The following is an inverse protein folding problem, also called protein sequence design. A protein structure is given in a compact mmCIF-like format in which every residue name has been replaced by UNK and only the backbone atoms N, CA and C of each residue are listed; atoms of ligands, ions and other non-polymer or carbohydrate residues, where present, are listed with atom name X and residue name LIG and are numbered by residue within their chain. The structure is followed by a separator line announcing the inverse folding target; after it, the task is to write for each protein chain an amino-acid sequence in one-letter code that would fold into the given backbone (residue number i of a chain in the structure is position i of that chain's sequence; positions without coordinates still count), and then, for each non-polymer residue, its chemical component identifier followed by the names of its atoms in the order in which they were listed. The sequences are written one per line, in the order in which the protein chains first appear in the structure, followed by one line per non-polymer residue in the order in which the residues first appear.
data_IF_189512202286
#
_entry.id   IF_189512202286
#
_cell.length_a   1.000
_cell.length_b   1.000
_cell.length_c   1.000
_cell.angle_alpha   90.00
_cell.angle_beta   90.00
_cell.angle_gamma   90.00
#
_symmetry.space_group_name_H-M   'P 1'
#
loop_
_entity.id
_entity.type
_entity.pdbx_description
1 polymer ?
#
# COMPACT_ATOMS: atom_id res chain seq x y z
N UNK A 1 -22.93 19.53 60.63
CA UNK A 1 -21.77 19.44 59.40
C UNK A 1 -21.87 18.76 58.49
N UNK A 2 -22.61 20.12 57.42
CA UNK A 2 -23.05 19.86 56.32
C UNK A 2 -22.50 19.59 55.01
N UNK A 3 -22.00 18.86 54.43
CA UNK A 3 -21.13 19.35 53.15
C UNK A 3 -21.82 19.64 52.05
N UNK A 4 -21.92 20.71 51.50
CA UNK A 4 -22.63 20.88 50.27
C UNK A 4 -21.98 20.47 48.93
N UNK A 5 -22.48 19.67 47.93
CA UNK A 5 -22.41 19.09 46.70
C UNK A 5 -22.44 20.24 45.56
N UNK A 6 -21.96 20.91 45.39
CA UNK A 6 -21.97 21.78 44.06
C UNK A 6 -21.81 20.78 42.78
N UNK A 7 -23.03 20.95 41.70
CA UNK A 7 -22.83 20.51 40.47
C UNK A 7 -22.12 21.57 39.60
N UNK A 8 -20.93 20.88 38.66
CA UNK A 8 -20.66 21.75 37.76
C UNK A 8 -21.36 21.20 36.82
N UNK A 9 -21.62 22.87 36.27
CA UNK A 9 -22.46 22.83 34.67
C UNK A 9 -21.21 22.39 33.87
N UNK A 10 -21.31 21.72 32.87
CA UNK A 10 -20.53 21.59 31.45
C UNK A 10 -21.21 22.22 30.61
N UNK A 11 -20.75 23.61 30.34
CA UNK A 11 -21.69 24.47 29.32
C UNK A 11 -21.29 23.86 27.74
N UNK A 12 -21.59 23.32 27.44
CA UNK A 12 -21.69 22.88 25.94
C UNK A 12 -21.83 24.20 24.74
N UNK A 13 -20.46 25.05 24.77
CA UNK A 13 -20.50 25.97 23.81
C UNK A 13 -21.05 25.47 22.34
N UNK A 14 -22.15 25.02 21.88
CA UNK A 14 -22.65 24.82 20.50
C UNK A 14 -22.54 26.87 19.57
N UNK A 15 -20.92 27.13 19.17
CA UNK A 15 -21.20 27.68 18.31
C UNK A 15 -22.11 27.52 16.91
N UNK A 16 -22.68 28.23 16.61
CA UNK A 16 -23.88 28.01 15.69
C UNK A 16 -22.88 28.88 14.81
N UNK A 17 -22.16 28.05 13.18
CA UNK A 17 -21.56 28.45 12.20
C UNK A 17 -23.19 28.58 11.70
N UNK A 18 -23.26 30.00 11.37
CA UNK A 18 -24.36 30.42 10.33
C UNK A 18 -23.62 30.38 9.14
N UNK A 19 -23.79 29.13 7.90
CA UNK A 19 -23.38 29.01 7.06
C UNK A 19 -24.32 29.91 5.94
N UNK A 20 -23.78 31.26 5.39
CA UNK A 20 -24.57 31.90 4.56
C UNK A 20 -24.17 31.15 3.00
N UNK A 21 -25.27 30.78 2.91
CA UNK A 21 -25.51 29.74 1.17
C UNK A 21 -25.78 30.97 0.38
N UNK A 22 -23.92 31.21 -0.38
CA UNK A 22 -24.07 32.06 -1.50
C UNK A 22 -24.90 31.08 -2.47
N UNK A 23 -25.54 32.17 -3.44
CA UNK A 23 -25.91 31.73 -4.75
C UNK A 23 -25.42 31.44 -5.29
N UNK A 24 -25.77 30.25 -6.29
CA UNK A 24 -25.37 29.58 -6.80
C UNK A 24 -24.37 29.74 -8.29
N UNK A 25 -23.40 31.36 -8.65
CA UNK A 25 -23.37 31.71 -9.61
C UNK A 25 -22.67 30.46 -10.72
N UNK A 26 -23.26 30.75 -11.54
CA UNK A 26 -23.13 30.20 -12.68
C UNK A 26 -21.97 29.01 -12.72
N UNK A 27 -21.99 27.95 -12.81
CA UNK A 27 -21.08 26.65 -12.49
C UNK A 27 -19.96 26.60 -14.27
N UNK A 28 -19.26 27.70 -14.42
CA UNK A 28 -18.90 27.62 -15.62
C UNK A 28 -17.20 26.34 -15.35
N UNK A 29 -18.11 25.21 -16.35
CA UNK A 29 -17.56 23.87 -16.50
C UNK A 29 -16.23 24.65 -17.29
N UNK A 30 -15.19 24.74 -16.76
CA UNK A 30 -13.90 24.69 -17.09
C UNK A 30 -13.61 23.07 -17.52
N UNK A 31 -13.30 22.77 -19.00
CA UNK A 31 -12.96 21.50 -19.18
C UNK A 31 -11.23 21.75 -18.59
N UNK A 32 -11.17 21.09 -17.62
CA UNK A 32 -9.57 21.30 -16.86
C UNK A 32 -8.59 20.25 -17.85
N UNK A 33 -7.60 21.11 -18.67
CA UNK A 33 -7.17 20.66 -19.95
C UNK A 33 -6.29 19.58 -19.58
N UNK A 34 -6.12 19.18 -18.02
CA UNK A 34 -4.92 18.12 -17.32
C UNK A 34 -5.43 16.82 -17.45
N UNK A 35 -6.95 16.38 -17.96
CA UNK A 35 -7.35 15.24 -18.17
C UNK A 35 -7.39 14.86 -19.98
N UNK A 36 -6.84 15.58 -20.28
CA UNK A 36 -6.63 15.33 -21.72
C UNK A 36 -5.60 15.24 -22.06
N UNK A 37 -4.13 15.89 -21.11
CA UNK A 37 -2.95 15.41 -21.45
C UNK A 37 -2.64 14.21 -21.05
N UNK A 38 -3.56 13.48 -19.63
CA UNK A 38 -3.39 12.34 -19.47
C UNK A 38 -3.79 11.32 -19.96
N UNK A 39 -4.96 11.42 -20.10
CA UNK A 39 -5.65 10.35 -21.10
C UNK A 39 -4.89 10.12 -23.06
N UNK A 40 -4.02 11.27 -23.25
CA UNK A 40 -3.38 11.70 -24.42
C UNK A 40 -2.08 10.75 -24.09
N UNK A 41 -1.33 11.08 -22.85
CA UNK A 41 -0.56 9.87 -22.64
C UNK A 41 -0.60 8.88 -22.39
N UNK A 42 -1.51 8.52 -21.79
CA UNK A 42 -1.82 6.85 -21.56
C UNK A 42 -2.20 5.95 -23.30
N UNK A 43 -2.63 6.73 -23.87
CA UNK A 43 -3.63 6.60 -25.45
C UNK A 43 -1.63 6.19 -26.19
N UNK A 44 -1.29 7.39 -26.34
CA UNK A 44 0.13 7.59 -26.60
C UNK A 44 1.20 5.94 -26.05
N UNK A 45 1.33 6.21 -24.90
CA UNK A 45 1.88 4.69 -24.07
C UNK A 45 1.64 3.43 -24.45
N UNK A 46 0.00 3.50 -24.55
CA UNK A 46 -0.69 1.94 -25.08
C UNK A 46 -0.37 1.86 -26.86
N UNK A 47 0.25 2.78 -27.54
CA UNK A 47 0.18 2.33 -28.84
C UNK A 47 1.55 2.35 -29.31
N UNK A 48 2.88 2.45 -28.24
CA UNK A 48 3.93 2.32 -28.40
C UNK A 48 4.44 1.30 -27.65
N UNK A 49 3.94 0.87 -26.89
CA UNK A 49 4.45 -0.81 -26.07
C UNK A 49 3.79 -1.96 -26.67
N UNK A 50 4.56 -2.78 -26.82
CA UNK A 50 3.75 -4.29 -27.35
C UNK A 50 3.32 -5.07 -26.23
N UNK A 51 3.25 -4.25 -25.04
CA UNK A 51 2.53 -4.77 -23.54
C UNK A 51 1.41 -4.53 -23.69
N UNK A 52 0.40 -5.05 -23.11
CA UNK A 52 -0.59 -5.08 -22.38
C UNK A 52 -0.69 -3.85 -21.91
N UNK A 53 -0.93 -2.96 -21.19
CA UNK A 53 -1.43 -2.08 -20.65
C UNK A 53 -2.30 -1.37 -19.77
N UNK A 54 -3.00 -1.75 -18.54
CA UNK A 54 -3.92 -1.02 -18.07
C UNK A 54 -3.74 -0.73 -16.98
N UNK A 55 -4.35 0.81 -16.84
CA UNK A 55 -4.05 2.05 -16.04
C UNK A 55 -5.16 1.82 -15.00
N UNK A 56 -5.08 1.41 -13.63
CA UNK A 56 -6.06 1.98 -12.74
C UNK A 56 -5.87 3.52 -12.27
N UNK A 57 -6.47 4.61 -12.34
CA UNK A 57 -6.84 6.19 -11.62
C UNK A 57 -7.07 5.64 -10.70
N UNK A 58 -7.13 7.06 -10.36
CA UNK A 58 -7.69 7.64 -8.93
C UNK A 58 -9.24 7.36 -8.46
N UNK A 59 -9.63 7.11 -9.16
CA UNK A 59 -11.48 7.31 -9.12
C UNK A 59 -11.75 5.57 -9.40
N UNK A 60 -10.75 4.91 -10.09
CA UNK A 60 -11.00 3.35 -10.04
C UNK A 60 -10.22 2.85 -8.14
N UNK A 61 -9.44 3.31 -8.17
CA UNK A 61 -9.20 3.18 -6.97
C UNK A 61 -9.79 2.96 -5.51
N UNK A 62 -10.62 4.45 -5.67
CA UNK A 62 -11.56 4.59 -4.45
C UNK A 62 -12.42 4.10 -4.06
N UNK A 63 -13.20 4.01 -6.10
CA UNK A 63 -15.01 2.86 -5.97
C UNK A 63 -13.96 1.40 -5.48
N UNK A 64 -12.65 0.77 -5.88
CA UNK A 64 -12.36 -0.49 -5.09
C UNK A 64 -11.80 -0.51 -3.89
N UNK A 65 -11.60 0.69 -3.16
CA UNK A 65 -11.14 0.74 -1.91
C UNK A 65 -11.54 0.27 -0.82
N UNK A 66 -10.62 -0.99 -0.24
CA UNK A 66 -11.15 -1.54 0.84
C UNK A 66 -9.99 -2.05 2.18
N UNK A 67 -8.86 -0.79 1.95
CA UNK A 67 -7.89 -0.73 2.76
C UNK A 67 -6.96 -1.51 2.68
N UNK A 68 -7.00 -2.47 1.70
CA UNK A 68 -5.95 -3.56 1.35
C UNK A 68 -5.44 -2.96 -0.27
N UNK A 69 -4.78 -2.52 -0.40
CA UNK A 69 -4.43 -2.30 -2.03
C UNK A 69 -4.58 -3.40 -3.23
N UNK A 70 -4.10 -4.63 -2.64
CA UNK A 70 -4.25 -6.16 -3.84
C UNK A 70 -5.09 -5.99 -4.00
N UNK A 71 -6.40 -5.95 -2.72
CA UNK A 71 -8.11 -6.34 -2.99
C UNK A 71 -8.40 -5.46 -4.11
N UNK A 72 -8.58 -3.73 -4.27
CA UNK A 72 -8.33 -3.12 -5.05
C UNK A 72 -7.78 -3.67 -6.15
N UNK A 73 -6.72 -4.27 -6.83
CA UNK A 73 -6.14 -4.51 -8.10
C UNK A 73 -6.83 -5.69 -8.27
N UNK A 74 -7.53 -6.80 -7.99
CA UNK A 74 -8.59 -8.29 -8.35
C UNK A 74 -9.44 -7.59 -9.54
N UNK A 75 -9.76 -6.58 -9.17
CA UNK A 75 -10.83 -5.55 -9.86
C UNK A 75 -10.44 -5.73 -11.34
N UNK A 76 -8.28 -5.65 -11.93
CA UNK A 76 -8.64 -5.64 -12.80
C UNK A 76 -8.11 -7.41 -13.54
N UNK A 77 -8.60 -7.16 -14.53
CA UNK A 77 -8.80 -8.69 -15.66
C UNK A 77 -7.66 -9.15 -15.44
N UNK A 78 -7.13 -10.76 -14.40
CA UNK A 78 -5.98 -11.50 -14.95
C UNK A 78 -5.21 -10.87 -13.76
N UNK A 79 -5.34 -9.69 -12.46
CA UNK A 79 -4.81 -9.85 -12.00
C UNK A 79 -5.37 -10.47 -10.55
N UNK A 80 -4.72 -11.30 -9.35
CA UNK A 80 -5.47 -11.71 -8.13
C UNK A 80 -4.67 -11.29 -7.23
N UNK A 81 -5.17 -11.03 -5.95
CA UNK A 81 -4.19 -11.00 -5.13
C UNK A 81 -4.38 -12.70 -4.52
N UNK A 82 -2.93 -12.93 -3.28
CA UNK A 82 -2.50 -14.41 -2.94
C UNK A 82 -2.57 -13.39 -1.15
N UNK A 83 -4.29 -13.60 -0.79
CA UNK A 83 -4.39 -13.07 0.75
C UNK A 83 -4.78 -13.71 1.35
N UNK A 84 -3.73 -13.82 2.66
CA UNK A 84 -3.47 -14.63 3.87
C UNK A 84 -4.04 -13.64 5.17
N UNK A 85 -5.35 -13.30 5.03
CA UNK A 85 -6.18 -12.44 5.79
C UNK A 85 -6.17 -11.07 5.33
N UNK A 86 -6.23 -9.78 6.66
CA UNK A 86 -6.43 -8.60 5.95
C UNK A 86 -4.90 -8.13 6.02
N UNK A 87 -3.68 -8.52 6.91
CA UNK A 87 -2.44 -8.21 7.17
C UNK A 87 -1.65 -8.23 5.70
N UNK A 88 -1.88 -9.50 4.95
CA UNK A 88 -0.80 -10.10 4.35
C UNK A 88 -1.36 -10.28 2.50
N UNK A 89 -1.10 -9.50 1.63
CA UNK A 89 -1.34 -9.68 0.65
C UNK A 89 -0.46 -9.36 -0.56
N UNK A 90 -0.37 -10.40 -1.84
CA UNK A 90 1.16 -10.07 -3.05
C UNK A 90 -0.09 -10.19 -4.04
N UNK A 91 0.73 -9.47 -5.06
CA UNK A 91 0.24 -10.09 -6.43
C UNK A 91 0.64 -10.77 -7.32
N UNK A 92 -0.70 -11.74 -7.64
CA UNK A 92 -0.16 -12.37 -8.89
C UNK A 92 -0.84 -12.01 -10.28
N UNK A 93 -0.52 -12.52 -11.70
CA UNK A 93 -0.69 -11.98 -12.74
C UNK A 93 -0.58 -13.23 -13.58
N UNK A 94 -2.02 -13.11 -14.05
CA UNK A 94 -1.95 -14.63 -14.68
C UNK A 94 -1.47 -15.99 -14.26
N UNK A 95 -1.31 -16.44 -12.84
CA UNK A 95 -1.46 -17.67 -11.89
C UNK A 95 0.46 -17.36 -11.82
N UNK A 96 0.87 -16.05 -12.16
CA UNK A 96 2.39 -15.84 -11.45
C UNK A 96 2.56 -14.81 -10.52
N UNK A 97 3.42 -15.44 -9.34
CA UNK A 97 3.62 -14.89 -8.40
C UNK A 97 4.86 -14.73 -7.82
N UNK A 98 4.90 -14.22 -6.55
CA UNK A 98 6.18 -14.32 -5.78
C UNK A 98 7.30 -13.10 -6.50
N UNK A 99 8.61 -13.88 -7.22
CA UNK A 99 9.38 -13.48 -7.49
C UNK A 99 9.32 -13.29 -9.12
N UNK A 100 8.13 -13.51 -9.53
CA UNK A 100 7.63 -13.56 -11.21
C UNK A 100 6.74 -12.24 -11.52
N UNK A 101 6.70 -11.30 -10.20
CA UNK A 101 5.79 -10.01 -10.44
C UNK A 101 6.69 -9.06 -9.83
N UNK A 102 6.70 -7.99 -10.88
CA UNK A 102 7.99 -6.97 -10.10
C UNK A 102 6.43 -6.08 -9.49
N UNK A 103 6.69 -5.28 -8.66
CA UNK A 103 6.20 -4.24 -8.15
C UNK A 103 7.27 -2.85 -7.74
N UNK A 104 6.63 -1.96 -8.44
CA UNK A 104 7.41 -0.85 -8.54
C UNK A 104 6.76 0.54 -7.98
N UNK A 105 7.67 1.17 -6.99
CA UNK A 105 7.37 2.46 -6.59
C UNK A 105 7.89 3.57 -6.66
N UNK A 106 7.57 4.82 -7.23
CA UNK A 106 8.41 5.84 -7.78
C UNK A 106 9.85 4.89 -8.58
N UNK A 107 9.67 4.32 -9.29
CA UNK A 107 10.52 3.96 -10.25
C UNK A 107 11.23 2.66 -9.89
N UNK A 108 11.42 2.88 -8.62
CA UNK A 108 12.37 1.86 -7.96
C UNK A 108 11.75 0.50 -7.37
N UNK A 109 11.81 -0.53 -8.01
CA UNK A 109 11.34 -2.18 -7.64
C UNK A 109 11.34 -2.16 -6.10
N UNK A 110 9.72 -2.65 -5.36
CA UNK A 110 10.21 -3.10 -3.69
C UNK A 110 10.73 -4.39 -3.70
N UNK A 111 11.97 -4.61 -2.98
CA UNK A 111 12.09 -5.75 -2.20
C UNK A 111 11.32 -6.02 -0.97
N UNK A 112 11.67 -7.61 -0.87
CA UNK A 112 10.53 -8.20 0.51
C UNK A 112 9.61 -8.82 -0.46
N UNK A 113 8.98 -8.79 -1.03
CA UNK A 113 7.84 -9.72 -1.58
C UNK A 113 7.50 -10.82 -2.40
N UNK A 114 9.21 -11.31 -2.30
CA UNK A 114 9.96 -12.56 -3.07
C UNK A 114 9.77 -13.23 -2.17
N UNK A 115 9.79 -13.40 -1.14
CA UNK A 115 9.36 -14.67 0.10
C UNK A 115 8.65 -15.29 0.71
N UNK A 116 8.08 -15.76 1.46
CA UNK A 116 6.64 -16.88 1.33
C UNK A 116 5.36 -16.16 1.00
N UNK A 117 4.70 -16.86 1.08
CA UNK A 117 3.16 -16.50 0.98
C UNK A 117 2.35 -15.78 2.12
N UNK A 118 3.09 -15.95 3.38
CA UNK A 118 2.84 -15.17 4.23
C UNK A 118 3.42 -13.34 4.56
N UNK A 119 4.77 -13.50 3.29
CA UNK A 119 4.73 -12.01 3.36
C UNK A 119 4.10 -11.02 2.58
N UNK A 120 3.24 -10.35 2.98
CA UNK A 120 2.44 -9.14 2.41
C UNK A 120 3.34 -7.96 1.82
N UNK A 121 2.57 -7.42 0.66
CA UNK A 121 3.31 -6.26 0.15
C UNK A 121 3.34 -4.92 0.74
N UNK A 122 4.17 -4.47 1.28
CA UNK A 122 4.63 -3.06 2.81
C UNK A 122 4.46 -1.50 1.55
N UNK A 123 3.03 -1.88 1.65
CA UNK A 123 2.57 -0.55 0.86
C UNK A 123 1.15 0.07 1.71
N UNK A 124 1.21 1.44 2.01
CA UNK A 124 0.16 1.88 2.05
C UNK A 124 -1.06 2.45 0.93
N UNK A 125 -1.84 1.31 1.31
CA UNK A 125 -3.16 1.59 0.18
C UNK A 125 -4.08 3.04 0.06
N UNK A 126 -3.55 4.06 1.02
CA UNK A 126 -4.48 5.27 1.13
C UNK A 126 -3.60 6.24 0.17
N UNK A 127 -2.16 5.88 0.16
CA UNK A 127 -1.25 6.61 -0.68
C UNK A 127 -1.40 6.77 -2.00
N UNK A 128 -1.86 5.41 -2.59
CA UNK A 128 -1.89 5.14 -3.84
C UNK A 128 -2.61 5.88 -4.76
N UNK A 129 -2.19 6.88 -5.71
CA UNK A 129 -3.51 7.78 -6.78
C UNK A 129 -3.44 7.37 -7.73
N UNK A 130 -2.35 6.48 -8.77
CA UNK A 130 -2.45 5.59 -9.68
C UNK A 130 -1.64 4.73 -10.08
N UNK A 131 -1.99 3.57 -10.74
CA UNK A 131 -1.26 2.46 -11.33
C UNK A 131 -1.41 2.01 -12.43
N UNK A 132 -0.36 1.66 -13.11
CA UNK A 132 -0.19 0.78 -14.26
C UNK A 132 -0.04 -0.31 -13.89
N UNK A 133 -0.65 -1.19 -14.93
CA UNK A 133 -0.12 -2.77 -14.96
C UNK A 133 -0.02 -3.50 -16.07
N UNK A 134 1.41 -3.55 -16.04
CA UNK A 134 1.94 -4.05 -17.88
C UNK A 134 1.33 -5.72 -17.20
N UNK A 135 0.73 -6.62 -18.51
CA UNK A 135 0.51 -7.79 -18.26
C UNK A 135 1.51 -8.53 -19.46
N UNK A 136 2.17 -9.76 -19.33
CA UNK A 136 3.25 -10.50 -20.32
C UNK A 136 5.01 -10.26 -19.48
N UNK A 137 5.86 -10.27 -20.89
CA UNK A 137 6.88 -10.35 -20.48
C UNK A 137 7.55 -8.96 -20.28
N UNK A 138 7.52 -8.15 -19.26
CA UNK A 138 7.94 -7.00 -19.15
C UNK A 138 9.77 -7.14 -18.55
N UNK A 139 9.75 -8.26 -18.73
CA UNK A 139 11.61 -8.52 -17.88
C UNK A 139 12.53 -8.22 -19.01
N UNK A 140 12.29 -7.04 -20.05
CA UNK A 140 13.52 -6.63 -20.81
C UNK A 140 13.73 -5.47 -20.46
N UNK A 141 12.51 -4.68 -19.70
CA UNK A 141 12.57 -3.34 -18.88
C UNK A 141 12.62 -3.31 -17.37
N UNK A 142 12.06 -4.35 -16.86
CA UNK A 142 12.36 -4.27 -15.45
C UNK A 142 12.78 -5.27 -14.71
N UNK A 143 14.07 -6.47 -15.49
CA UNK A 143 14.31 -7.52 -15.11
C UNK A 143 13.73 -8.53 -14.98
N UNK A 144 14.40 -9.99 -14.24
CA UNK A 144 13.91 -11.69 -14.25
C UNK A 144 12.71 -11.44 -13.62
N UNK A 145 12.26 -10.55 -12.35
CA UNK A 145 11.44 -10.37 -11.71
C UNK A 145 10.03 -10.36 -12.08
N UNK A 146 10.03 -9.72 -13.73
CA UNK A 146 8.58 -9.13 -14.31
C UNK A 146 8.07 -10.26 -15.17
N UNK A 147 8.28 -11.64 -14.96
CA UNK A 147 7.89 -12.61 -16.46
C UNK A 147 6.73 -12.25 -16.31
N UNK A 148 5.87 -12.31 -15.09
CA UNK A 148 4.36 -12.46 -15.03
C UNK A 148 3.68 -11.33 -15.46
N UNK A 149 4.36 -9.97 -14.99
CA UNK A 149 4.06 -8.72 -15.62
C UNK A 149 4.52 -7.99 -14.25
N UNK A 150 4.56 -6.81 -14.78
CA UNK A 150 4.74 -5.30 -13.42
C UNK A 150 3.49 -4.73 -12.84
N UNK A 151 3.66 -4.34 -11.94
CA UNK A 151 2.81 -3.24 -10.99
C UNK A 151 3.35 -2.62 -10.60
N UNK A 152 3.29 -1.10 -11.53
CA UNK A 152 4.10 -0.19 -11.45
C UNK A 152 3.17 1.24 -10.66
N UNK A 153 3.52 1.62 -8.85
CA UNK A 153 2.73 2.43 -8.38
C UNK A 153 3.02 4.03 -8.80
N UNK A 154 2.13 4.69 -9.77
CA UNK A 154 2.60 6.20 -10.42
C UNK A 154 2.99 6.79 -9.23
N UNK A 155 3.98 7.79 -9.53
CA UNK A 155 4.72 9.09 -8.81
C UNK A 155 3.12 9.82 -8.30
N UNK A 156 3.61 10.38 -7.45
CA UNK A 156 2.34 11.32 -6.92
C UNK A 156 2.09 12.52 -7.62
N UNK A 157 0.72 12.27 -8.15
CA UNK A 157 0.35 13.69 -8.96
C UNK A 157 0.10 14.97 -7.99
N UNK A 158 0.64 15.94 -9.12
CA UNK A 158 0.86 17.29 -8.28
C UNK A 158 -0.10 18.72 -9.05
N UNK A 159 -0.73 19.14 -8.28
CA UNK A 159 -1.96 19.91 -9.10
C UNK A 159 -0.95 21.08 -9.88
N UNK A 160 -2.36 21.42 -10.93
CA UNK A 160 -1.13 22.42 -11.73
C UNK A 160 -1.55 23.86 -11.13
N UNK A 161 -2.34 24.33 -10.49
CA UNK A 161 -2.83 25.37 -9.71
C UNK A 161 -1.86 25.29 -8.58
N UNK A 162 -1.72 26.49 -8.06
CA UNK A 162 -1.05 26.60 -6.13
C UNK A 162 -1.99 26.28 -5.56
N UNK A 163 -1.80 26.20 -4.85
CA UNK A 163 -3.43 25.31 -3.97
C UNK A 163 -2.52 24.94 -2.11
N UNK A 164 -3.28 24.86 -1.61
CA UNK A 164 -3.55 24.38 -0.02
C UNK A 164 -4.84 23.73 -0.49
N UNK A 165 -4.81 22.09 0.26
CA UNK A 165 -5.70 21.25 0.33
C UNK A 165 -5.35 19.91 1.36
N UNK A 166 -6.07 19.15 1.87
CA UNK A 166 -6.18 18.10 2.52
C UNK A 166 -7.27 17.12 2.16
N UNK A 167 -7.04 15.91 2.58
CA UNK A 167 -7.97 14.96 2.52
C UNK A 167 -7.96 13.93 3.70
N UNK A 168 -9.10 13.55 4.07
CA UNK A 168 -9.22 12.63 5.22
C UNK A 168 -10.24 11.53 5.20
N UNK A 169 -9.63 10.53 4.80
CA UNK A 169 -10.57 9.07 4.57
C UNK A 169 -10.30 8.73 5.73
N UNK A 170 -12.10 7.91 6.12
CA UNK A 170 -12.64 7.02 7.50
C UNK A 170 -12.41 5.49 6.81
N UNK A 171 -12.23 4.40 7.20
CA UNK A 171 -12.68 3.26 6.17
C UNK A 171 -13.60 2.39 7.81
N UNK A 172 -14.41 1.85 7.29
CA UNK A 172 -15.32 0.99 8.63
C UNK A 172 -15.42 -0.56 7.91
N UNK A 173 -15.17 -1.58 8.43
CA UNK A 173 -15.34 -2.96 7.83
C UNK A 173 -16.03 -3.96 8.96
N UNK A 174 -17.26 -4.28 8.81
CA UNK A 174 -17.63 -5.47 9.29
C UNK A 174 -17.48 -6.77 9.55
N UNK A 175 -16.64 -7.14 8.69
CA UNK A 175 -15.79 -8.65 8.69
C UNK A 175 -14.75 -8.77 9.31
N UNK A 176 -14.14 -7.81 9.72
CA UNK A 176 -13.13 -8.22 10.60
C UNK A 176 -12.89 -6.68 11.38
N UNK A 177 -14.39 -5.68 11.72
CA UNK A 177 -13.92 -4.98 12.60
C UNK A 177 -13.14 -3.70 12.30
N UNK A 178 -12.18 -3.59 11.05
CA UNK A 178 -11.82 -2.30 10.95
C UNK A 178 -12.45 -1.31 10.66
N UNK A 179 -11.63 -0.48 11.31
CA UNK A 179 -11.35 0.74 11.79
C UNK A 179 -9.54 1.36 10.65
N UNK A 180 -10.20 2.73 9.89
CA UNK A 180 -9.00 3.08 9.81
C UNK A 180 -8.80 4.87 9.49
N UNK A 181 -7.76 5.38 8.80
CA UNK A 181 -7.99 6.50 9.36
C UNK A 181 -6.86 7.22 8.52
N UNK A 182 -6.56 8.24 7.48
CA UNK A 182 -5.89 8.71 6.61
C UNK A 182 -6.25 10.10 6.50
N UNK A 183 -5.25 10.71 6.35
CA UNK A 183 -5.05 12.63 7.13
C UNK A 183 -3.84 12.68 5.89
N UNK A 184 -4.31 13.71 5.29
CA UNK A 184 -3.53 14.13 3.89
C UNK A 184 -2.90 15.42 3.79
N UNK A 185 -2.37 16.19 3.63
CA UNK A 185 -1.94 17.94 3.85
C UNK A 185 -1.18 17.86 2.41
N UNK A 186 -0.97 18.63 1.64
CA UNK A 186 -0.63 19.25 0.20
C UNK A 186 -0.52 20.90 0.07
N UNK A 187 0.69 20.97 -0.30
CA UNK A 187 1.01 22.62 -0.57
C UNK A 187 1.44 22.58 -1.69
N UNK A 188 1.07 23.65 -3.13
CA UNK A 188 1.57 23.67 -4.09
C UNK A 188 1.99 24.88 -4.21
N UNK A 189 3.25 26.05 -4.49
CA UNK A 189 3.45 26.90 -4.56
C UNK A 189 4.48 27.15 -5.69
N UNK A 190 3.98 27.96 -6.62
CA UNK A 190 4.88 28.04 -7.83
C UNK A 190 5.64 26.34 -8.33
N UNK A 191 6.56 26.66 -8.14
CA UNK A 191 7.97 25.30 -8.78
C UNK A 191 7.64 24.29 -7.55
N UNK A 192 7.52 24.61 -6.52
CA UNK A 192 7.18 23.54 -5.16
C UNK A 192 6.10 22.79 -5.31
N UNK A 193 6.21 21.44 -4.90
CA UNK A 193 4.83 20.85 -4.49
C UNK A 193 5.20 19.83 -3.39
N UNK A 194 4.95 20.19 -2.07
CA UNK A 194 5.00 18.96 -1.30
C UNK A 194 3.53 18.53 -0.52
N UNK A 195 4.07 17.44 -0.24
CA UNK A 195 2.60 16.11 0.73
C UNK A 195 3.22 15.07 1.48
N UNK A 196 2.44 15.65 2.59
CA UNK A 196 2.91 14.52 3.76
C UNK A 196 1.43 14.02 4.66
N UNK A 197 1.34 12.29 4.34
CA UNK A 197 0.38 11.40 4.46
C UNK A 197 0.67 10.90 5.58
N UNK A 198 -0.53 10.63 6.96
CA UNK A 198 -0.54 9.53 8.05
C UNK A 198 -1.47 8.96 7.74
N UNK A 199 -1.23 7.57 7.65
CA UNK A 199 -2.70 6.62 8.18
C UNK A 199 -2.47 5.43 8.87
N UNK A 200 -3.68 5.03 9.64
CA UNK A 200 -3.28 4.21 10.50
C UNK A 200 -4.78 3.47 10.33
N UNK A 201 -4.70 1.56 10.51
CA UNK A 201 -5.82 0.85 10.26
C UNK A 201 -5.55 -0.24 11.24
N UNK A 202 -6.45 -0.87 12.20
CA UNK A 202 -6.41 -1.85 13.00
C UNK A 202 -8.03 -2.58 12.64
N UNK A 203 -7.88 -3.71 12.36
CA UNK A 203 -8.28 -4.76 12.38
C UNK A 203 -8.82 -5.88 13.71
N UNK A 204 -9.77 -6.82 13.52
CA UNK A 204 -9.84 -7.76 14.08
C UNK A 204 -9.85 -9.17 13.58
N UNK A 205 -9.99 -10.28 14.04
CA UNK A 205 -10.15 -11.63 13.37
C UNK A 205 -10.97 -11.59 12.59
N UNK A 206 -10.86 -11.63 11.63
CA UNK A 206 -11.30 -12.11 10.07
C UNK A 206 -12.19 -13.16 10.19
N UNK A 207 -14.05 -12.80 10.10
CA UNK A 207 -15.12 -13.47 9.99
C UNK A 207 -15.38 -14.42 8.80
N UNK A 208 -16.00 -15.55 9.09
CA UNK A 208 -15.68 -16.60 8.23
C UNK A 208 -17.27 -17.32 8.02
N UNK A 209 -18.03 -17.49 6.93
CA UNK A 209 -19.07 -18.30 7.21
C UNK A 209 -19.52 -19.26 7.52
N UNK A 210 -18.21 -20.20 8.13
CA UNK A 210 -18.61 -21.40 8.66
C UNK A 210 -17.97 -21.47 9.91
N UNK A 211 -18.51 -22.56 10.69
CA UNK A 211 -18.09 -22.92 11.81
C UNK A 211 -17.01 -24.04 11.82
N UNK A 212 -16.81 -24.70 11.15
CA UNK A 212 -15.64 -25.58 10.75
C UNK A 212 -14.93 -25.46 9.77
N UNK A 213 -13.69 -25.73 9.85
CA UNK A 213 -12.77 -25.42 8.86
C UNK A 213 -12.09 -27.04 8.45
N UNK A 214 -11.30 -27.21 7.39
CA UNK A 214 -10.95 -28.95 6.92
C UNK A 214 -9.49 -27.89 6.91
N UNK A 215 -8.49 -28.79 7.61
CA UNK A 215 -7.05 -28.15 7.84
C UNK A 215 -6.20 -30.02 7.55
N UNK A 216 -5.85 -30.24 6.41
CA UNK A 216 -4.87 -31.22 6.46
C UNK A 216 -5.84 -32.34 6.82
N UNK A 217 -6.99 -32.77 6.15
CA UNK A 217 -7.74 -33.60 6.71
C UNK A 217 -8.82 -33.74 7.91
N UNK A 218 -8.44 -32.86 8.67
CA UNK A 218 -9.03 -32.64 10.08
C UNK A 218 -10.11 -31.57 10.05
N UNK A 219 -10.99 -31.95 10.65
CA UNK A 219 -12.04 -30.49 10.81
C UNK A 219 -11.73 -29.96 12.27
N UNK A 220 -11.60 -28.64 12.08
CA UNK A 220 -11.11 -28.13 13.37
C UNK A 220 -12.43 -26.86 13.59
N UNK A 221 -12.71 -26.50 14.65
CA UNK A 221 -13.64 -25.75 15.37
C UNK A 221 -13.01 -23.93 15.31
N UNK A 222 -14.21 -23.46 14.48
CA UNK A 222 -13.85 -22.07 14.72
C UNK A 222 -14.69 -21.47 15.13
N UNK A 223 -14.68 -20.88 16.31
CA UNK A 223 -15.21 -20.53 17.36
C UNK A 223 -15.59 -18.97 17.20
N UNK A 224 -17.11 -18.75 17.47
CA UNK A 224 -17.61 -17.68 17.04
C UNK A 224 -17.64 -17.31 15.61
N UNK A 225 -17.59 -18.34 14.51
CA UNK A 225 -17.00 -17.85 12.96
C UNK A 225 -15.99 -16.93 12.86
N UNK A 226 -14.76 -16.73 13.72
CA UNK A 226 -13.77 -16.09 13.33
C UNK A 226 -12.04 -16.88 13.81
N UNK A 227 -11.75 -16.69 12.51
CA UNK A 227 -10.14 -17.12 12.54
C UNK A 227 -9.23 -16.43 13.57
N UNK A 228 -8.98 -16.68 14.58
CA UNK A 228 -8.22 -16.37 15.80
C UNK A 228 -6.95 -16.42 15.52
N UNK A 229 -6.81 -15.00 15.97
CA UNK A 229 -5.57 -14.37 15.97
C UNK A 229 -5.05 -13.72 14.72
N UNK A 230 -5.83 -13.68 13.81
CA UNK A 230 -5.69 -12.86 12.55
C UNK A 230 -5.62 -11.55 12.46
N UNK A 231 -5.89 -10.85 13.79
CA UNK A 231 -5.82 -9.59 13.88
C UNK A 231 -4.85 -8.52 13.35
N UNK A 232 -4.87 -7.53 13.53
CA UNK A 232 -3.53 -6.63 13.50
C UNK A 232 -3.82 -4.78 13.01
N UNK A 233 -2.80 -4.11 12.92
CA UNK A 233 -2.45 -3.03 13.03
C UNK A 233 -1.48 -2.58 11.85
N UNK A 234 -1.65 -1.48 11.21
CA UNK A 234 -0.58 -0.96 10.14
C UNK A 234 -0.70 0.95 10.47
N UNK A 235 0.32 1.45 10.13
CA UNK A 235 1.44 2.57 10.39
C UNK A 235 1.63 3.53 9.24
N UNK A 236 1.24 4.39 8.87
CA UNK A 236 2.10 4.69 7.50
C UNK A 236 2.13 5.78 7.70
N UNK A 237 3.95 6.66 6.96
CA UNK A 237 3.84 7.62 7.32
C UNK A 237 4.58 8.15 5.34
N UNK A 238 4.06 8.96 4.65
CA UNK A 238 4.45 9.55 3.53
C UNK A 238 4.70 10.72 3.25
N UNK A 239 5.73 10.83 2.97
CA UNK A 239 6.24 12.90 2.48
C UNK A 239 6.98 12.79 1.09
N UNK A 240 6.17 13.77 0.27
CA UNK A 240 6.42 13.61 -0.84
C UNK A 240 6.34 15.16 -1.11
N UNK A 241 7.80 15.31 -1.69
CA UNK A 241 8.38 16.92 -2.27
C UNK A 241 8.65 16.64 -4.04
N UNK A 242 8.45 17.99 -4.68
CA UNK A 242 8.81 17.92 -6.18
C UNK A 242 9.04 19.58 -6.31
N UNK A 243 10.60 19.52 -6.86
CA UNK A 243 10.58 20.88 -7.30
C UNK A 243 10.35 20.84 -9.02
N UNK A 244 9.82 21.55 -9.44
CA UNK A 244 9.84 21.55 -11.25
C UNK A 244 9.81 23.42 -11.94
N UNK A 245 10.68 23.36 -12.94
CA UNK A 245 10.94 24.25 -13.56
C UNK A 245 11.60 24.00 -14.21
N UNK A 246 11.19 24.33 -15.68
CA UNK A 246 12.19 24.79 -17.09
C UNK A 246 12.75 23.95 -17.19
N UNK A 247 12.03 22.44 -17.70
CA UNK A 247 12.49 21.26 -18.21
C UNK A 247 12.98 20.34 -17.60
N UNK A 248 13.48 21.07 -15.81
CA UNK A 248 13.92 20.76 -14.68
C UNK A 248 13.05 20.02 -14.01
N UNK A 249 12.72 18.52 -13.46
CA UNK A 249 12.08 17.91 -12.32
C UNK A 249 12.83 17.23 -11.42
N UNK A 250 12.47 17.46 -10.07
CA UNK A 250 13.30 16.46 -8.94
C UNK A 250 12.25 16.30 -7.98
N UNK A 251 12.18 14.81 -7.95
CA UNK A 251 11.00 14.58 -6.36
C UNK A 251 12.10 13.76 -5.15
N UNK A 252 11.79 14.12 -4.18
CA UNK A 252 11.95 13.09 -3.13
C UNK A 252 10.60 12.54 -2.89
N UNK A 253 10.42 11.26 -2.22
CA UNK A 253 9.65 10.61 -1.70
C UNK A 253 10.40 9.63 -0.23
N UNK A 254 9.43 9.63 0.73
CA UNK A 254 10.14 8.96 2.27
C UNK A 254 9.06 8.32 2.39
N UNK A 255 9.17 7.01 2.38
CA UNK A 255 7.64 5.74 3.09
C UNK A 255 8.02 5.30 4.20
N UNK A 256 7.13 5.29 5.04
CA UNK A 256 7.49 4.15 5.73
C UNK A 256 6.10 3.35 6.60
N UNK A 257 6.21 2.23 6.34
CA UNK A 257 5.59 1.17 6.45
C UNK A 257 6.01 0.07 7.75
N UNK A 258 4.56 0.46 9.01
CA UNK A 258 4.96 -0.64 10.07
C UNK A 258 3.85 -1.34 10.26
N UNK A 259 3.84 -2.01 10.52
CA UNK A 259 2.74 -3.19 10.40
C UNK A 259 2.96 -4.51 11.50
N UNK A 260 1.93 -4.97 12.76
CA UNK A 260 2.28 -6.02 13.28
C UNK A 260 0.56 -7.10 13.06
N UNK A 261 0.84 -7.71 12.72
CA UNK A 261 -0.44 -8.58 12.10
C UNK A 261 -0.42 -10.42 12.78
N UNK A 262 -0.98 -11.10 13.49
CA UNK A 262 -1.26 -12.22 13.70
C UNK A 262 -1.39 -13.12 12.44
N UNK A 263 -0.74 -14.58 12.83
CA UNK A 263 -1.27 -16.05 11.80
C UNK A 263 -2.38 -16.81 12.42
N UNK A 264 -2.94 -17.14 11.38
CA UNK A 264 -3.65 -18.41 12.21
C UNK A 264 -2.83 -19.25 12.84
N UNK A 265 -3.23 -19.81 13.98
CA UNK A 265 -2.51 -20.91 14.41
C UNK A 265 -2.04 -22.07 14.08
N UNK A 266 -2.98 -22.36 12.47
CA UNK A 266 -3.24 -23.02 11.54
C UNK A 266 -2.01 -23.09 10.30
N UNK A 267 -0.73 -21.85 10.69
CA UNK A 267 -0.57 -21.98 9.16
C UNK A 267 0.93 -22.01 8.75
N UNK A 268 1.59 -23.04 10.52
CA UNK A 268 2.76 -23.58 10.59
C UNK A 268 2.49 -24.94 11.46
N UNK A 269 1.45 -25.56 10.67
CA UNK A 269 1.23 -27.08 10.98
C UNK A 269 0.38 -27.41 11.88
N UNK A 270 -0.38 -28.45 12.08
CA UNK A 270 -1.92 -28.88 12.59
C UNK A 270 -1.98 -27.86 14.18
N UNK A 271 -2.90 -26.67 14.30
CA UNK A 271 -2.87 -26.15 15.21
C UNK A 271 -3.22 -27.31 16.31
N UNK A 272 -2.68 -26.84 17.78
CA UNK A 272 -3.02 -27.44 18.90
C UNK A 272 -4.88 -26.39 19.47
N UNK A 273 -5.73 -27.31 18.84
CA UNK A 273 -7.01 -26.85 19.61
C UNK A 273 -7.28 -26.30 20.64
N UNK A 274 -6.56 -26.21 21.53
CA UNK A 274 -6.64 -24.61 22.69
C UNK A 274 -6.05 -23.61 22.21
N UNK A 275 -5.19 -23.40 21.40
CA UNK A 275 -5.20 -22.22 20.32
C UNK A 275 -6.02 -21.50 20.14
N UNK A 276 -7.38 -22.27 19.55
CA UNK A 276 -8.29 -21.80 18.35
C UNK A 276 -9.46 -21.61 19.34
N UNK A 277 -9.23 -21.71 20.81
CA UNK A 277 -10.48 -21.44 21.54
C UNK A 277 -10.59 -19.52 21.65
N UNK A 278 -12.07 -19.11 21.21
CA UNK A 278 -12.04 -17.72 21.53
C UNK A 278 -11.75 -17.30 22.72
N UNK A 279 -10.85 -15.92 23.22
CA UNK A 279 -10.76 -15.50 24.00
C UNK A 279 -10.94 -14.22 24.63
N UNK A 280 -12.40 -14.11 23.57
CA UNK A 280 -13.14 -12.85 23.88
C UNK A 280 -13.02 -11.62 23.29
N UNK A 281 -11.61 -11.52 23.25
CA UNK A 281 -10.92 -10.33 22.44
C UNK A 281 -10.56 -10.47 21.01
N UNK A 282 -11.28 -10.16 19.95
CA UNK A 282 -11.18 -10.30 18.23
C UNK A 282 -9.96 -9.19 18.03
N UNK A 283 -9.12 -8.58 18.75
CA UNK A 283 -8.44 -7.49 18.56
C UNK A 283 -6.86 -8.00 19.46
N UNK A 284 -6.39 -9.07 20.18
CA UNK A 284 -5.52 -9.09 20.16
C UNK A 284 -4.76 -9.51 19.68
N UNK A 285 -3.23 -9.58 19.66
CA UNK A 285 -2.19 -10.53 18.62
C UNK A 285 -1.43 -10.97 19.35
N UNK A 286 -2.04 -12.62 19.57
CA UNK A 286 -1.01 -13.64 20.22
C UNK A 286 0.12 -14.38 19.00
N UNK A 287 0.76 -14.99 19.69
CA UNK A 287 1.53 -16.02 18.92
C UNK A 287 0.81 -16.94 17.86
N UNK A 288 1.42 -16.78 16.48
CA UNK A 288 2.31 -16.60 16.07
C UNK A 288 2.04 -15.05 15.81
N UNK A 289 3.32 -14.22 15.26
CA UNK A 289 2.61 -12.93 14.46
C UNK A 289 4.23 -12.40 13.77
N UNK A 290 3.89 -11.44 12.58
CA UNK A 290 4.97 -10.73 11.98
C UNK A 290 4.90 -9.20 12.21
N UNK A 291 5.90 -8.78 12.88
CA UNK A 291 6.25 -7.65 12.56
C UNK A 291 7.10 -6.96 11.33
N UNK A 292 7.02 -5.72 10.41
CA UNK A 292 7.74 -5.46 9.47
C UNK A 292 7.70 -3.89 9.65
N UNK A 293 8.50 -3.32 9.43
CA UNK A 293 9.31 -2.27 9.59
C UNK A 293 9.87 -1.81 7.98
N UNK A 294 9.05 -1.20 7.27
CA UNK A 294 9.99 -0.88 5.54
C UNK A 294 10.01 0.49 5.21
N UNK A 295 10.82 0.97 5.47
CA UNK A 295 11.62 2.31 5.33
C UNK A 295 11.60 2.64 3.69
N UNK A 296 11.64 3.12 3.25
CA UNK A 296 11.60 3.93 1.59
C UNK A 296 12.03 4.83 1.44
N UNK A 297 13.35 5.07 0.57
CA UNK A 297 13.93 6.70 0.24
C UNK A 297 13.90 6.83 -0.91
N UNK A 298 13.08 7.50 -2.04
CA UNK A 298 13.60 7.81 -3.36
C UNK A 298 13.13 9.04 -3.67
N UNK A 299 14.39 9.20 -5.03
CA UNK A 299 14.41 10.37 -5.61
C UNK A 299 14.36 9.92 -7.22
N UNK A 300 13.63 10.83 -7.46
CA UNK A 300 13.68 10.86 -8.82
C UNK A 300 14.19 12.00 -9.63
N UNK A 301 15.40 12.14 -10.56
CA UNK A 301 15.48 13.78 -11.54
C UNK A 301 15.70 13.52 -12.72
N UNK A 302 15.17 14.60 -13.25
CA UNK A 302 14.64 14.36 -14.72
C UNK A 302 15.26 15.95 -15.47
N UNK A 303 15.90 16.32 -16.54
CA UNK A 303 16.44 16.90 -17.34
C UNK A 303 15.52 17.19 -18.58
N UNK A 304 15.13 18.11 -19.36
CA UNK A 304 14.28 18.09 -20.65
C UNK A 304 14.88 19.03 -21.46
N UNK A 305 16.28 18.42 -22.57
CA UNK A 305 16.64 19.77 -23.51
C UNK A 305 15.18 19.69 -24.36
N UNK A 306 15.75 20.46 -25.86
CA UNK A 306 14.43 20.66 -26.42
C UNK A 306 14.29 19.26 -27.82
N UNK A 307 15.38 17.78 -27.68
CA UNK A 307 15.26 16.98 -28.27
C UNK A 307 15.99 15.73 -27.35
N UNK A 308 16.04 15.85 -26.28
CA UNK A 308 16.57 15.15 -24.97
C UNK A 308 16.24 15.41 -23.78
N UNK A 309 16.33 13.99 -23.34
CA UNK A 309 15.54 13.57 -21.88
C UNK A 309 16.29 13.02 -21.07
N UNK A 310 16.79 13.54 -20.36
CA UNK A 310 18.13 12.38 -19.26
C UNK A 310 17.15 12.44 -17.88
N UNK A 311 17.02 10.67 -17.55
CA UNK A 311 16.08 10.88 -16.09
C UNK A 311 17.24 10.12 -15.32
N UNK A 312 17.24 9.90 -13.78
CA UNK A 312 17.19 8.65 -13.17
C UNK A 312 17.05 8.78 -11.98
N UNK A 313 17.01 7.50 -11.34
CA UNK A 313 16.16 7.06 -10.38
C UNK A 313 16.89 6.61 -9.30
N UNK A 314 17.11 7.17 -7.84
CA UNK A 314 18.02 6.57 -6.75
C UNK A 314 16.81 6.25 -5.87
N UNK A 315 17.15 5.21 -5.09
CA UNK A 315 16.25 4.54 -3.84
C UNK A 315 17.20 3.63 -2.72
N UNK A 316 16.89 3.73 -1.37
CA UNK A 316 17.12 3.26 -0.41
C UNK A 316 16.20 2.83 0.33
N UNK A 317 16.31 1.36 0.55
CA UNK A 317 14.76 0.52 0.98
C UNK A 317 15.87 0.32 2.42
N UNK A 318 14.91 -0.37 3.40
CA UNK A 318 15.53 -1.07 4.54
C UNK A 318 13.95 -1.60 4.88
N UNK A 319 14.16 -2.92 4.98
CA UNK A 319 12.83 -4.26 5.36
C UNK A 319 13.09 -4.72 6.54
N UNK A 320 13.00 -4.24 7.81
CA UNK A 320 13.28 -5.19 8.98
C UNK A 320 11.80 -5.75 9.56
N UNK A 321 11.93 -7.16 9.08
CA UNK A 321 11.04 -8.12 9.56
C UNK A 321 11.21 -9.16 10.52
N UNK A 322 10.51 -9.30 11.19
CA UNK A 322 10.60 -10.45 12.74
C UNK A 322 9.55 -11.43 12.04
N UNK A 323 9.24 -12.48 12.91
CA UNK A 323 8.42 -13.48 13.32
C UNK A 323 8.62 -14.29 14.42
N UNK A 324 7.01 -14.43 14.97
CA UNK A 324 7.30 -14.92 16.32
C UNK A 324 6.66 -15.74 16.15
N UNK A 325 6.50 -16.75 17.25
CA UNK A 325 6.04 -18.22 17.34
C UNK A 325 6.73 -18.49 18.46
N UNK A 326 5.89 -19.46 19.32
CA UNK A 326 5.81 -20.00 20.47
C UNK A 326 7.61 -21.38 20.08
N UNK A 327 7.90 -20.93 21.05
CA UNK A 327 9.73 -21.62 20.70
C UNK A 327 9.19 -23.18 20.68
N UNK A 328 9.65 -23.65 19.67
CA UNK A 328 9.53 -25.37 19.24
C UNK A 328 10.84 -25.87 18.69
N UNK A 329 11.16 -27.25 19.24
CA UNK A 329 13.14 -27.28 18.94
C UNK A 329 12.87 -28.39 17.50
N UNK A 330 13.30 -27.68 16.96
CA UNK A 330 13.71 -28.50 15.27
C UNK A 330 14.42 -29.72 15.43
N UNK A 331 15.00 -29.75 16.45
CA UNK A 331 15.83 -30.71 16.59
C UNK A 331 15.87 -31.54 17.61
N UNK A 332 16.10 -32.37 18.59
CA UNK A 332 16.13 -32.60 19.87
C UNK A 332 17.22 -32.23 20.75
N UNK A 333 18.26 -31.26 20.28
CA UNK A 333 19.09 -31.22 21.61
C UNK A 333 19.22 -29.71 21.25
N UNK A 334 18.29 -28.94 20.46
CA UNK A 334 18.38 -27.18 20.89
C UNK A 334 17.96 -26.64 21.74
N UNK A 335 18.93 -25.85 21.96
CA UNK A 335 19.21 -25.39 23.23
C UNK A 335 17.57 -24.07 23.06
N UNK A 336 17.20 -23.47 24.07
CA UNK A 336 16.68 -22.45 24.23
C UNK A 336 17.12 -21.49 24.29
N UNK A 337 17.07 -20.36 23.04
CA UNK A 337 17.88 -19.10 22.97
C UNK A 337 17.89 -18.36 24.35
N UNK A 338 18.55 -17.58 24.82
CA UNK A 338 19.18 -16.66 26.00
C UNK A 338 18.04 -15.83 25.95
N UNK A 339 17.44 -14.83 25.06
CA UNK A 339 17.22 -13.77 24.73
C UNK A 339 16.11 -14.21 23.36
N UNK A 340 15.10 -13.35 23.96
CA UNK A 340 13.93 -13.62 22.60
C UNK A 340 13.51 -14.88 22.45
N UNK A 341 13.04 -16.02 23.14
CA UNK A 341 13.09 -17.00 22.77
C UNK A 341 11.52 -17.38 21.60
N UNK A 342 10.69 -16.15 21.61
CA UNK A 342 9.72 -16.82 20.71
C UNK A 342 9.81 -16.09 19.38
N UNK A 343 11.11 -15.23 19.26
CA UNK A 343 11.75 -14.51 18.09
C UNK A 343 11.98 -16.06 17.29
N UNK A 344 11.55 -16.15 16.10
CA UNK A 344 11.78 -17.87 15.25
C UNK A 344 12.74 -16.64 14.52
N UNK A 345 12.12 -15.64 13.67
CA UNK A 345 12.86 -15.51 12.75
C UNK A 345 13.14 -13.67 12.17
N UNK A 346 13.83 -12.95 11.89
CA UNK A 346 14.41 -11.77 11.57
C UNK A 346 15.09 -11.83 10.82
N UNK A 347 14.62 -10.86 9.75
CA UNK A 347 15.60 -10.08 8.51
C UNK A 347 15.64 -8.72 8.89
N UNK A 348 17.08 -7.95 8.06
CA UNK A 348 17.24 -6.70 7.97
C UNK A 348 17.59 -6.98 6.24
N UNK A 349 17.01 -6.31 5.64
CA UNK A 349 17.15 -6.30 4.04
C UNK A 349 17.79 -4.71 3.91
N UNK A 350 18.74 -4.11 4.01
CA UNK A 350 19.20 -3.15 2.94
C UNK A 350 19.17 -2.81 1.03
N UNK A 351 18.47 -1.97 0.86
CA UNK A 351 18.89 -2.05 -0.74
C UNK A 351 19.30 -0.51 -1.17
N UNK A 352 20.18 -0.66 -2.25
CA UNK A 352 20.11 0.60 -2.96
C UNK A 352 19.77 0.26 -4.59
N UNK A 353 19.16 1.33 -4.96
CA UNK A 353 18.67 0.93 -6.05
C UNK A 353 19.08 2.19 -7.16
N UNK A 354 19.74 1.67 -8.09
CA UNK A 354 19.72 3.01 -9.55
C UNK A 354 19.24 2.91 -10.79
N UNK A 355 18.90 3.96 -11.44
CA UNK A 355 18.58 3.28 -12.43
C UNK A 355 18.67 4.68 -13.80
N UNK A 356 19.52 4.97 -14.77
CA UNK A 356 19.32 6.14 -15.35
C UNK A 356 19.00 5.76 -17.11
N UNK A 357 18.19 6.94 -17.65
CA UNK A 357 17.52 6.36 -18.60
C UNK A 357 17.47 7.50 -19.47
N UNK A 358 18.24 7.47 -20.81
CA UNK A 358 17.97 8.88 -21.72
C UNK A 358 16.93 8.39 -23.17
N UNK A 359 16.55 9.26 -23.20
CA UNK A 359 15.57 9.41 -24.26
C UNK A 359 15.88 10.67 -25.49
N UNK A 360 16.22 9.64 -26.95
CA UNK A 360 16.10 11.00 -27.34
C UNK A 360 15.08 11.07 -28.66
N UNK A 361 14.08 12.20 -28.82
CA UNK A 361 13.17 13.08 -29.63
C UNK A 361 13.61 13.42 -30.81
N UNK A 362 13.76 11.97 -31.73
CA UNK A 362 14.04 12.15 -32.75
C UNK A 362 13.11 12.58 -34.08
N UNK A 363 13.62 13.01 -34.85
CA UNK A 363 12.44 13.85 -36.14
C UNK A 363 10.98 12.89 -36.16
N UNK A 364 10.16 13.90 -36.04
CA UNK A 364 8.72 13.25 -36.49
C UNK A 364 8.10 13.21 -37.21
N UNK A 365 9.25 13.62 -38.51
CA UNK A 365 8.82 13.69 -39.85
C UNK A 365 8.96 12.28 -41.06
N UNK A 366 9.07 10.85 -40.67
CA UNK A 366 9.05 9.72 -41.09
C UNK A 366 6.93 9.38 -40.81
N UNK A 367 6.31 10.73 -41.21
CA UNK A 367 5.15 9.85 -42.06
C UNK A 367 4.86 9.55 -43.75
N UNK A 368 4.43 8.03 -42.93
CA UNK A 368 4.62 7.21 -44.57
C UNK A 368 3.15 7.46 -45.26
N UNK A 369 3.39 8.29 -46.35
CA UNK A 369 2.08 8.66 -47.36
C UNK A 369 1.56 7.11 -47.78
#
# INVERSE_FOLDING_TARGET
MRIGIIPGVLGMLCTTLSVHAQKPDSVRNVALPEVVIAETYQQLQNKKTALTLEVADRDFLRKHFTGNFMQAMENIPGVQAMDIGSGFSKPMIRGMGFNRVAVLENGIKQEGQQWGADHGLELDAFNVDAVNVMKGPASLLYGSDAMGGVIDIAPVQVPAENMLFGDVTLLGKSVNETIGVSLMLGIKRNAWYTRLRYSEQRFGDYRIPADTIVYLTQKMPVYGRRLKNTAGWERNVNFFTQYQKKGYKSNLAVSNVFQKTGFFPGAHGVPDLSRLEDDGDSRNIDLPYSKVNHLKVTTHQQYAWEKFILSGDIGYQNNHREEWSAFHTHYGTQPLPETDPDKELAFNLNTFSFSAKGRWIGFSSWEHR
#
